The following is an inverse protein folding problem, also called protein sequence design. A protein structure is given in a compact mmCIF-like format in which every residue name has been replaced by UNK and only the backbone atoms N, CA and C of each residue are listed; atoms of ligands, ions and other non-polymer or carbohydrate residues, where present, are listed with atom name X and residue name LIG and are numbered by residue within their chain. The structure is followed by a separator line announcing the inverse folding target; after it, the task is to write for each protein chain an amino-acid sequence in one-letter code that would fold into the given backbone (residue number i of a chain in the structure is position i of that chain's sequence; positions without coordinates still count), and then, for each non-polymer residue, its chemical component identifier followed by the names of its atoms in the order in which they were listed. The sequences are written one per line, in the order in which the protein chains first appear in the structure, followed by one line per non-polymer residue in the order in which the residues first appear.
data_IF_074863347493
#
_entry.id   IF_074863347493
#
_cell.length_a   1.000
_cell.length_b   1.000
_cell.length_c   1.000
_cell.angle_alpha   90.00
_cell.angle_beta   90.00
_cell.angle_gamma   90.00
#
_symmetry.space_group_name_H-M   'P 1'
#
loop_
_entity.id
_entity.type
_entity.pdbx_description
1 polymer ?
#
# COMPACT_ATOMS: atom_id res chain seq x y z
N UNK A 1 -13.13 60.90 0.22
CA UNK A 1 -12.50 59.89 1.06
C UNK A 1 -13.21 59.17 2.13
N UNK A 2 -13.44 58.21 2.46
CA UNK A 2 -11.93 56.87 2.06
C UNK A 2 -12.69 56.08 1.06
N UNK A 3 -12.10 55.01 0.96
CA UNK A 3 -12.16 53.71 -0.14
C UNK A 3 -11.21 52.82 -0.67
N UNK A 4 -10.01 53.36 -0.41
CA UNK A 4 -8.71 52.24 -1.17
C UNK A 4 -8.00 51.27 -0.24
N UNK A 5 -7.83 52.27 1.01
CA UNK A 5 -6.93 51.03 1.63
C UNK A 5 -7.59 49.64 2.20
N UNK A 6 -9.10 49.15 2.16
CA UNK A 6 -9.65 47.76 2.32
C UNK A 6 -9.62 47.08 1.25
N UNK A 7 -9.20 47.41 -0.01
CA UNK A 7 -9.32 46.41 -1.17
C UNK A 7 -7.55 45.46 -1.31
N UNK A 8 -6.60 45.96 -0.65
CA UNK A 8 -5.42 45.65 -0.40
C UNK A 8 -5.14 44.40 0.41
N UNK A 9 -5.56 44.78 1.51
CA UNK A 9 -5.79 43.43 2.40
C UNK A 9 -6.71 42.67 2.48
N UNK A 10 -7.51 42.18 1.99
CA UNK A 10 -8.05 41.54 1.80
C UNK A 10 -7.88 40.63 0.57
N UNK A 11 -6.79 41.16 -0.73
CA UNK A 11 -6.33 40.36 -1.68
C UNK A 11 -4.75 39.51 -1.24
N UNK A 12 -4.10 40.49 0.06
CA UNK A 12 -2.98 39.85 0.59
C UNK A 12 -3.43 38.35 1.37
N UNK A 13 -4.52 38.37 2.28
CA UNK A 13 -4.60 37.48 2.57
C UNK A 13 -5.56 35.94 2.08
N UNK A 14 -6.07 36.32 0.87
CA UNK A 14 -6.31 35.03 0.01
C UNK A 14 -5.02 35.07 -0.96
N UNK A 15 -4.26 35.10 -1.01
CA UNK A 15 -2.62 34.53 -1.44
C UNK A 15 -2.04 34.00 -0.16
N UNK A 16 -2.04 34.40 0.86
CA UNK A 16 -1.54 33.36 2.00
C UNK A 16 -2.64 32.06 2.54
N UNK A 17 -3.50 32.30 2.60
CA UNK A 17 -4.38 31.24 2.36
C UNK A 17 -4.33 30.06 1.17
N UNK A 18 -4.14 30.65 0.19
CA UNK A 18 -3.68 29.83 -0.98
C UNK A 18 -2.31 29.28 -1.36
N UNK A 19 -1.37 29.80 -0.62
CA UNK A 19 -0.25 29.14 -0.10
C UNK A 19 -0.28 28.11 0.87
N UNK A 20 -0.68 28.34 2.09
CA UNK A 20 -1.28 26.88 3.08
C UNK A 20 -1.98 25.85 3.05
N UNK A 21 -2.43 25.96 1.61
CA UNK A 21 -3.74 25.22 1.66
C UNK A 21 -2.91 23.72 0.58
N UNK A 22 -1.65 24.66 -0.20
CA UNK A 22 -0.39 23.76 -0.80
C UNK A 22 0.74 22.82 0.34
N UNK A 23 -0.06 22.43 1.16
CA UNK A 23 0.69 21.76 2.24
C UNK A 23 0.31 20.38 1.81
N UNK A 24 0.62 19.47 0.14
CA UNK A 24 0.06 18.66 0.17
C UNK A 24 0.83 17.71 0.68
N UNK A 25 0.17 17.30 1.81
CA UNK A 25 1.10 15.77 2.70
C UNK A 25 1.29 14.87 1.22
N UNK A 26 2.83 14.61 0.42
CA UNK A 26 3.16 13.78 -0.80
C UNK A 26 2.45 12.37 0.51
N UNK A 27 1.53 12.10 0.56
CA UNK A 27 1.78 10.55 1.18
C UNK A 27 1.86 9.96 0.05
N UNK A 28 3.11 9.42 0.69
CA UNK A 28 3.46 8.13 0.15
C UNK A 28 2.93 7.19 -0.35
N UNK A 29 2.80 6.39 -1.43
CA UNK A 29 1.73 5.34 -1.90
C UNK A 29 2.67 4.49 -0.97
N UNK A 30 2.18 3.14 -0.62
CA UNK A 30 2.38 2.25 -0.15
C UNK A 30 3.34 1.75 -1.20
N UNK A 31 4.59 0.49 -0.98
CA UNK A 31 5.64 0.55 -1.82
C UNK A 31 4.47 -0.99 -3.24
N UNK A 32 4.00 -1.23 -2.64
CA UNK A 32 2.90 -2.18 -3.54
C UNK A 32 1.95 -1.25 -4.15
N UNK A 33 1.36 -0.58 -3.78
CA UNK A 33 0.83 0.71 -4.33
C UNK A 33 1.50 1.08 -5.83
N UNK A 34 3.01 1.32 -5.53
CA UNK A 34 3.69 1.64 -6.52
C UNK A 34 4.11 1.31 -7.67
N UNK A 35 4.59 -0.40 -7.15
CA UNK A 35 4.31 -1.81 -8.56
C UNK A 35 3.28 -1.97 -9.04
N UNK A 36 1.70 -1.43 -8.59
CA UNK A 36 0.82 -1.61 -9.81
C UNK A 36 0.95 -0.79 -10.93
N UNK A 37 1.91 0.30 -10.93
CA UNK A 37 2.05 1.15 -12.08
C UNK A 37 3.23 0.49 -12.90
N UNK A 38 3.01 0.12 -14.48
CA UNK A 38 4.47 -0.72 -14.65
C UNK A 38 5.22 0.39 -15.23
N UNK A 39 5.02 1.78 -15.01
CA UNK A 39 6.22 2.69 -15.06
C UNK A 39 7.03 3.22 -13.75
N UNK A 40 6.45 2.28 -12.82
CA UNK A 40 7.34 2.39 -11.47
C UNK A 40 8.54 1.43 -11.10
N UNK A 41 9.10 1.37 -11.03
CA UNK A 41 10.33 0.87 -10.53
C UNK A 41 10.73 0.91 -9.14
N UNK A 42 10.75 -0.32 -8.93
CA UNK A 42 11.21 -0.42 -7.07
C UNK A 42 12.63 -0.97 -7.01
N UNK A 43 13.82 -0.39 -6.37
CA UNK A 43 15.07 -0.54 -6.05
C UNK A 43 15.78 0.12 -4.69
N UNK A 44 16.81 -0.85 -4.81
CA UNK A 44 17.51 -0.74 -2.94
C UNK A 44 18.72 -0.13 -3.92
N UNK A 45 19.27 1.19 -2.81
CA UNK A 45 19.89 2.13 -3.59
C UNK A 45 20.62 2.95 -2.39
N UNK A 46 22.01 3.17 -2.27
CA UNK A 46 22.56 4.34 -1.60
C UNK A 46 22.52 5.46 -1.97
N UNK A 47 22.13 6.39 -1.08
CA UNK A 47 22.32 7.64 -0.97
C UNK A 47 23.57 8.22 -1.14
N UNK A 48 24.12 8.54 -2.29
CA UNK A 48 25.75 8.92 -2.84
C UNK A 48 25.62 10.08 -2.40
N UNK A 49 25.14 11.09 -2.97
CA UNK A 49 25.65 12.42 -3.43
C UNK A 49 23.66 13.15 -3.19
N UNK A 50 24.48 14.69 -2.36
CA UNK A 50 23.07 15.61 -3.12
C UNK A 50 23.25 16.18 -4.14
N UNK A 51 22.56 16.11 -5.11
CA UNK A 51 23.08 17.15 -5.90
C UNK A 51 21.54 18.54 -6.24
N UNK A 52 22.12 19.01 -5.75
CA UNK A 52 21.16 20.37 -4.86
C UNK A 52 19.62 20.10 -4.28
N UNK A 53 18.80 21.16 -4.20
CA UNK A 53 17.84 21.12 -3.28
C UNK A 53 16.87 20.27 -3.25
N UNK A 54 17.10 19.71 -4.19
CA UNK A 54 15.75 18.61 -4.27
C UNK A 54 16.17 17.14 -5.10
N UNK A 55 17.11 17.15 -5.45
CA UNK A 55 17.86 15.71 -5.97
C UNK A 55 19.07 15.37 -5.48
N UNK A 56 18.74 13.88 -5.41
CA UNK A 56 19.66 12.85 -4.27
C UNK A 56 20.26 11.86 -5.41
N UNK A 57 21.70 11.98 -5.86
CA UNK A 57 22.31 10.34 -6.52
C UNK A 57 22.17 9.31 -5.70
N UNK A 58 21.69 8.33 -5.99
CA UNK A 58 21.58 7.14 -5.57
C UNK A 58 22.37 6.43 -6.37
N UNK A 59 23.32 5.12 -5.60
CA UNK A 59 24.02 4.00 -6.20
C UNK A 59 23.06 2.87 -6.14
N UNK A 60 22.57 2.59 -7.50
CA UNK A 60 21.80 1.58 -7.46
C UNK A 60 22.63 0.34 -6.84
N UNK A 61 22.13 -0.81 -5.85
CA UNK A 61 22.15 -1.99 -5.46
C UNK A 61 21.68 -2.46 -6.13
N UNK A 62 20.38 -2.83 -5.99
CA UNK A 62 19.45 -3.94 -6.31
C UNK A 62 18.28 -3.14 -7.55
N UNK A 63 17.61 -4.20 -8.14
CA UNK A 63 16.50 -3.80 -9.16
C UNK A 63 15.62 -4.77 -8.59
N UNK A 64 14.44 -4.17 -7.91
CA UNK A 64 13.51 -5.21 -7.19
C UNK A 64 12.64 -5.57 -8.03
N UNK A 65 12.07 -4.68 -9.07
CA UNK A 65 10.87 -4.56 -10.33
C UNK A 65 11.02 -5.38 -11.26
N UNK A 66 10.56 -6.65 -11.85
CA UNK A 66 10.63 -7.31 -13.05
C UNK A 66 10.89 -6.55 -14.26
N UNK A 67 11.70 -6.98 -15.07
CA UNK A 67 12.07 -6.67 -16.17
C UNK A 67 11.38 -6.31 -17.40
N UNK A 68 10.55 -7.18 -17.22
CA UNK A 68 9.08 -7.18 -18.09
C UNK A 68 8.10 -5.85 -18.41
N UNK A 69 8.34 -5.05 -17.42
CA UNK A 69 7.92 -3.62 -17.53
C UNK A 69 8.35 -3.10 -18.46
N UNK A 70 9.46 -3.86 -19.81
CA UNK A 70 9.49 -2.65 -20.90
C UNK A 70 9.31 -2.94 -22.03
N UNK A 71 7.78 -3.57 -22.31
CA UNK A 71 6.98 -3.14 -23.14
C UNK A 71 5.79 -2.52 -23.04
N UNK A 72 5.70 -1.39 -22.47
CA UNK A 72 5.14 -0.27 -23.08
C UNK A 72 4.85 0.45 -24.38
N UNK A 73 3.99 -0.86 -25.25
CA UNK A 73 4.60 -0.37 -26.66
C UNK A 73 4.93 0.88 -27.12
N UNK A 74 5.71 0.81 -27.79
CA UNK A 74 5.97 1.95 -28.36
C UNK A 74 5.35 1.58 -30.16
N UNK A 75 4.67 2.33 -30.54
CA UNK A 75 4.20 1.86 -31.40
C UNK A 75 5.21 2.81 -32.66
N UNK A 76 6.74 2.15 -32.98
CA UNK A 76 7.06 2.27 -33.76
C UNK A 76 7.60 1.57 -34.66
N UNK A 77 7.16 1.60 -35.78
CA UNK A 77 7.62 0.55 -36.76
C UNK A 77 9.42 0.28 -36.71
N UNK A 78 9.63 -0.74 -37.18
CA UNK A 78 10.65 -1.55 -38.03
C UNK A 78 11.89 -1.59 -36.67
N UNK A 79 12.25 -3.00 -36.28
CA UNK A 79 13.11 -3.58 -36.27
C UNK A 79 13.30 -5.29 -35.97
N UNK A 80 13.56 -6.07 -36.23
CA UNK A 80 13.94 -7.43 -36.45
C UNK A 80 13.94 -7.51 -35.28
N UNK A 81 13.74 -9.38 -34.69
CA UNK A 81 14.11 -9.73 -33.36
C UNK A 81 15.32 -10.44 -33.45
N UNK A 82 16.19 -10.76 -32.32
CA UNK A 82 17.15 -11.49 -32.45
C UNK A 82 16.83 -12.19 -31.27
N UNK A 83 16.75 -13.61 -31.27
CA UNK A 83 16.68 -14.35 -29.75
C UNK A 83 18.24 -14.18 -28.82
N UNK A 84 17.92 -13.69 -27.34
CA UNK A 84 18.38 -13.77 -26.16
C UNK A 84 17.94 -14.97 -25.35
N UNK A 85 19.08 -15.83 -24.72
CA UNK A 85 19.36 -16.42 -23.80
C UNK A 85 18.90 -15.77 -22.74
N UNK A 86 17.89 -16.80 -21.53
CA UNK A 86 17.74 -16.33 -20.14
C UNK A 86 18.54 -17.06 -18.96
N UNK A 87 19.37 -16.61 -18.82
CA UNK A 87 19.94 -17.29 -17.33
C UNK A 87 20.58 -15.91 -16.39
N UNK A 88 20.00 -16.09 -15.01
CA UNK A 88 19.48 -14.95 -14.19
C UNK A 88 20.86 -14.52 -13.52
N UNK A 89 22.21 -14.23 -13.74
CA UNK A 89 23.11 -13.70 -12.84
C UNK A 89 22.84 -12.43 -12.78
N UNK A 90 22.84 -12.05 -10.96
CA UNK A 90 22.60 -11.00 -10.13
C UNK A 90 23.52 -10.21 -10.75
N UNK A 91 23.25 -9.12 -11.77
CA UNK A 91 24.98 -8.08 -11.89
C UNK A 91 24.54 -6.96 -10.81
N UNK A 92 25.22 -7.02 -10.16
CA UNK A 92 25.68 -5.91 -9.38
C UNK A 92 25.79 -4.65 -10.97
N UNK A 93 24.69 -3.94 -10.90
CA UNK A 93 24.45 -2.51 -11.91
C UNK A 93 25.66 -1.67 -11.23
N UNK A 94 26.71 -1.09 -12.18
CA UNK A 94 27.49 0.58 -11.59
C UNK A 94 26.02 1.62 -12.15
N UNK A 95 25.32 1.19 -11.74
CA UNK A 95 23.98 2.71 -12.73
C UNK A 95 24.01 3.06 -10.94
N UNK A 96 24.26 4.60 -11.54
CA UNK A 96 23.98 5.53 -10.50
C UNK A 96 22.74 6.48 -11.12
N UNK A 97 21.75 6.93 -10.27
CA UNK A 97 20.53 8.01 -10.87
C UNK A 97 20.59 8.47 -9.88
N UNK A 98 19.88 10.18 -10.50
CA UNK A 98 19.96 11.28 -10.47
C UNK A 98 18.55 11.44 -10.13
N UNK A 99 17.72 11.04 -8.75
CA UNK A 99 16.53 10.82 -8.24
C UNK A 99 15.87 12.68 -7.89
N UNK A 100 14.81 12.97 -8.27
CA UNK A 100 14.12 14.37 -7.92
C UNK A 100 12.95 13.80 -7.00
N UNK A 101 12.95 14.51 -5.67
CA UNK A 101 11.74 14.69 -4.39
C UNK A 101 11.82 16.02 -4.39
N UNK A 102 10.73 15.85 -3.33
CA UNK A 102 10.27 17.21 -3.34
C UNK A 102 11.61 17.95 -1.67
N UNK A 103 11.80 18.57 -1.28
CA UNK A 103 12.61 19.27 -0.13
C UNK A 103 12.62 18.80 0.70
N UNK A 104 11.47 19.19 1.48
CA UNK A 104 11.17 17.78 2.85
C UNK A 104 11.75 16.67 2.53
N UNK A 105 11.38 15.92 1.89
CA UNK A 105 11.96 14.95 1.35
C UNK A 105 13.21 14.18 1.28
N UNK A 106 13.26 15.23 0.36
CA UNK A 106 15.50 15.26 0.53
C UNK A 106 16.35 15.93 1.65
N UNK A 107 15.43 16.59 2.65
CA UNK A 107 15.82 16.88 3.69
C UNK A 107 15.97 15.48 4.76
N UNK A 108 15.07 14.53 4.54
CA UNK A 108 15.23 13.73 5.64
C UNK A 108 16.13 12.34 5.09
N UNK A 109 16.77 12.27 3.68
CA UNK A 109 17.91 11.09 3.44
C UNK A 109 19.03 11.51 3.79
N UNK A 110 19.58 10.49 4.36
CA UNK A 110 20.84 10.77 4.71
C UNK A 110 21.69 10.24 3.96
N UNK A 111 23.32 10.80 3.49
CA UNK A 111 23.77 10.41 2.69
C UNK A 111 24.78 8.71 3.23
N UNK A 112 24.77 7.72 2.75
CA UNK A 112 25.66 6.54 3.12
C UNK A 112 24.71 5.83 3.53
N UNK A 113 23.46 5.97 3.70
CA UNK A 113 22.88 5.15 4.15
C UNK A 113 21.50 4.43 3.17
N UNK A 114 21.10 3.73 3.01
CA UNK A 114 20.32 2.39 2.27
C UNK A 114 18.73 2.88 1.84
N UNK A 115 18.09 2.73 0.77
CA UNK A 115 17.28 3.35 0.90
C UNK A 115 16.19 1.52 -0.31
N UNK A 116 14.64 1.28 0.37
CA UNK A 116 14.16 1.09 -0.35
C UNK A 116 13.22 2.22 -1.66
N UNK A 117 13.65 2.48 -2.68
CA UNK A 117 12.74 3.94 -3.41
C UNK A 117 12.37 3.26 -4.78
N UNK A 118 10.66 3.76 -4.66
CA UNK A 118 9.93 3.61 -5.68
C UNK A 118 10.59 5.38 -6.89
N UNK A 119 10.85 4.81 -7.79
CA UNK A 119 10.74 5.80 -8.90
C UNK A 119 9.81 5.43 -9.72
N UNK A 120 9.90 6.74 -10.57
CA UNK A 120 9.28 6.68 -12.05
C UNK A 120 9.68 7.64 -13.05
N UNK A 121 9.98 7.37 -14.25
CA UNK A 121 10.97 8.24 -15.44
C UNK A 121 9.40 8.64 -16.15
N UNK A 122 8.04 8.65 -15.40
CA UNK A 122 6.93 9.02 -16.34
C UNK A 122 6.05 9.85 -15.41
N UNK A 123 5.53 11.06 -16.40
CA UNK A 123 4.43 11.52 -15.23
C UNK A 123 3.32 11.01 -15.88
N UNK A 124 2.53 10.98 -15.12
CA UNK A 124 0.85 10.74 -15.22
C UNK A 124 0.06 12.02 -16.03
N UNK A 125 -0.30 12.12 -17.37
CA UNK A 125 -1.06 12.85 -17.10
C UNK A 125 -2.63 13.00 -16.59
N UNK A 126 -3.00 14.59 -16.53
CA UNK A 126 -4.24 15.02 -16.20
C UNK A 126 -5.04 14.74 -17.25
N UNK A 127 -5.96 14.78 -16.36
CA UNK A 127 -7.42 14.74 -17.53
C UNK A 127 -7.58 15.43 -18.85
N UNK A 128 -7.73 14.41 -20.14
CA UNK A 128 -8.91 13.40 -19.91
C UNK A 128 -8.49 12.54 -20.41
N UNK A 129 -7.27 12.30 -20.60
CA UNK A 129 -6.78 10.41 -20.86
C UNK A 129 -5.48 11.09 -20.30
N UNK A 130 -5.32 9.64 -19.39
CA UNK A 130 -3.82 9.79 -18.24
C UNK A 130 -2.90 8.96 -19.28
N UNK A 131 -2.47 9.47 -20.60
CA UNK A 131 -1.28 9.25 -21.20
C UNK A 131 0.14 9.26 -19.96
N UNK A 132 1.11 8.16 -19.98
CA UNK A 132 2.20 7.91 -19.39
C UNK A 132 2.76 8.88 -20.30
N UNK A 133 3.75 10.33 -20.09
CA UNK A 133 4.64 10.71 -20.40
C UNK A 133 6.53 10.60 -20.43
N UNK A 134 7.58 10.45 -21.08
CA UNK A 134 8.67 10.86 -20.34
C UNK A 134 8.72 12.00 -19.78
N UNK A 135 8.73 11.78 -18.13
CA UNK A 135 9.83 12.69 -17.76
C UNK A 135 10.85 14.01 -18.17
N UNK A 136 10.93 14.98 -18.89
CA UNK A 136 12.05 15.57 -19.12
C UNK A 136 13.03 15.66 -17.97
N UNK A 137 12.95 15.78 -16.65
CA UNK A 137 13.32 15.75 -15.68
C UNK A 137 14.32 14.74 -15.24
N UNK A 138 14.00 13.55 -15.64
CA UNK A 138 14.57 12.01 -15.40
C UNK A 138 13.93 11.24 -14.73
N UNK A 139 14.70 10.66 -13.48
CA UNK A 139 13.45 9.87 -12.25
C UNK A 139 13.24 10.85 -11.20
N UNK A 140 11.94 10.62 -10.70
CA UNK A 140 11.31 10.88 -9.63
C UNK A 140 10.88 10.08 -8.83
N UNK A 141 11.50 10.44 -7.79
CA UNK A 141 10.83 9.79 -6.46
C UNK A 141 8.86 9.51 -6.10
N UNK A 142 8.20 8.11 -6.37
CA UNK A 142 7.11 8.57 -5.83
C UNK A 142 6.73 7.40 -4.58
N UNK A 143 7.91 6.82 -4.04
CA UNK A 143 7.90 5.94 -2.86
C UNK A 143 9.46 6.18 -2.04
N UNK A 144 9.53 6.62 -1.21
CA UNK A 144 10.88 6.78 -0.32
C UNK A 144 10.57 5.61 1.24
N UNK A 145 11.19 4.84 1.44
CA UNK A 145 10.96 3.95 2.82
C UNK A 145 12.88 4.12 3.06
N UNK A 146 13.00 4.48 4.08
CA UNK A 146 14.32 4.76 4.70
C UNK A 146 14.49 3.40 4.94
N UNK A 147 15.45 2.64 4.49
CA UNK A 147 15.64 1.21 4.88
C UNK A 147 16.88 2.01 6.34
N UNK A 148 16.65 1.76 7.37
CA UNK A 148 17.55 1.99 8.29
C UNK A 148 18.37 0.35 8.19
N UNK A 149 19.46 0.09 8.42
CA UNK A 149 20.39 -0.85 8.30
C UNK A 149 19.54 -1.91 9.92
N UNK A 150 19.01 -0.95 10.50
CA UNK A 150 18.24 -1.55 11.77
C UNK A 150 16.56 -1.34 11.82
N UNK A 151 16.31 -1.15 10.79
CA UNK A 151 14.64 -1.51 10.49
C UNK A 151 14.31 -3.14 10.36
N UNK A 152 14.67 -3.75 9.56
CA UNK A 152 14.82 -4.99 9.02
C UNK A 152 15.99 -5.47 9.81
N UNK A 153 15.40 -5.88 11.33
CA UNK A 153 16.40 -7.06 11.69
C UNK A 153 16.73 -8.39 11.26
N UNK A 154 17.51 -9.25 11.82
CA UNK A 154 18.28 -10.05 10.88
C UNK A 154 17.37 -11.41 10.89
N UNK A 155 16.00 -11.02 10.62
CA UNK A 155 15.10 -11.60 10.53
C UNK A 155 15.08 -12.40 8.65
N UNK A 156 15.73 -13.87 9.07
CA UNK A 156 16.06 -14.43 7.69
C UNK A 156 14.87 -14.60 7.00
N UNK A 157 13.33 -14.49 7.81
CA UNK A 157 11.98 -14.43 7.45
C UNK A 157 11.91 -13.23 6.39
N UNK A 158 12.45 -12.55 6.85
CA UNK A 158 12.08 -11.52 6.33
C UNK A 158 12.93 -10.83 4.62
N UNK A 159 14.33 -11.30 5.06
CA UNK A 159 15.00 -11.69 3.91
C UNK A 159 14.89 -12.61 2.74
N UNK A 160 14.34 -14.07 3.02
CA UNK A 160 13.69 -14.45 2.12
C UNK A 160 12.73 -13.60 1.71
N UNK A 161 11.27 -13.19 2.32
CA UNK A 161 10.44 -12.53 1.32
C UNK A 161 10.89 -11.46 0.31
N UNK A 162 11.78 -10.74 0.71
CA UNK A 162 12.79 -9.74 -0.46
C UNK A 162 13.24 -10.16 -1.18
N UNK A 163 14.22 -11.59 -1.08
CA UNK A 163 15.09 -11.91 -2.11
C UNK A 163 14.68 -12.95 -3.01
N UNK A 164 13.43 -13.60 -2.66
CA UNK A 164 12.33 -14.53 -3.58
C UNK A 164 11.47 -14.00 -4.22
N UNK A 165 11.72 -13.66 -5.74
CA UNK A 165 10.98 -13.30 -6.76
C UNK A 165 9.52 -13.90 -6.90
N UNK A 166 8.31 -13.00 -6.57
CA UNK A 166 7.16 -13.62 -6.63
C UNK A 166 6.72 -14.23 -8.11
N UNK A 167 8.02 -13.97 -9.20
CA UNK A 167 7.16 -14.25 -10.56
C UNK A 167 8.12 -14.92 -11.09
N UNK A 168 8.77 -15.56 -10.80
CA UNK A 168 9.78 -16.26 -11.42
C UNK A 168 10.51 -17.94 -10.83
N UNK A 169 10.56 -18.76 -11.71
CA UNK A 169 10.94 -19.99 -11.75
C UNK A 169 12.24 -19.90 -10.35
N UNK A 170 11.31 -21.14 -9.66
CA UNK A 170 11.57 -21.22 -7.94
C UNK A 170 10.91 -21.00 -6.80
N UNK A 171 9.64 -19.93 -7.16
CA UNK A 171 8.63 -19.76 -6.10
C UNK A 171 7.76 -20.74 -5.53
N UNK A 172 8.26 -20.80 -4.22
CA UNK A 172 7.84 -22.16 -3.26
C UNK A 172 6.84 -21.98 -2.48
N UNK A 173 5.08 -21.96 -3.05
CA UNK A 173 4.06 -21.37 -2.05
C UNK A 173 4.51 -21.71 -0.68
N UNK A 174 4.29 -23.17 -0.34
CA UNK A 174 4.26 -23.48 1.36
C UNK A 174 5.53 -22.82 1.85
N UNK A 175 6.69 -23.10 1.56
CA UNK A 175 7.87 -22.21 2.49
C UNK A 175 7.41 -20.64 2.11
N UNK A 176 7.07 -20.24 0.98
CA UNK A 176 6.75 -18.78 1.89
C UNK A 176 5.13 -18.27 2.19
N UNK A 177 4.86 -19.38 2.41
CA UNK A 177 3.69 -18.90 3.62
C UNK A 177 4.55 -19.22 4.85
N UNK A 178 5.01 -20.16 5.04
CA UNK A 178 5.59 -20.62 6.76
C UNK A 178 6.77 -19.25 6.93
N UNK A 179 7.48 -18.76 5.57
CA UNK A 179 8.11 -17.50 6.19
C UNK A 179 6.73 -15.75 6.58
N UNK A 180 6.11 -16.05 6.22
CA UNK A 180 5.07 -15.21 6.42
C UNK A 180 4.53 -15.15 7.93
N UNK A 181 4.10 -15.98 8.00
CA UNK A 181 3.64 -16.46 9.29
C UNK A 181 4.47 -16.68 10.38
N UNK A 182 5.83 -16.83 10.17
CA UNK A 182 6.22 -16.50 11.43
C UNK A 182 6.73 -15.22 11.34
N UNK A 183 6.77 -14.41 10.59
CA UNK A 183 6.90 -12.66 10.66
C UNK A 183 5.74 -12.16 11.23
N UNK A 184 4.61 -13.02 11.00
CA UNK A 184 3.50 -12.97 11.69
C UNK A 184 2.99 -13.16 12.71
N UNK A 185 4.01 -13.77 13.52
CA UNK A 185 4.63 -14.23 14.99
C UNK A 185 5.38 -13.78 15.53
N UNK A 186 5.42 -12.70 16.69
CA UNK A 186 6.53 -12.12 16.80
C UNK A 186 7.76 -11.38 16.54
N UNK A 187 7.50 -10.91 15.21
CA UNK A 187 8.21 -10.38 14.59
C UNK A 187 7.68 -8.66 14.94
N UNK A 188 8.47 -7.67 14.87
CA UNK A 188 8.40 -5.79 14.94
C UNK A 188 7.20 -5.59 13.61
N UNK A 189 6.45 -4.80 14.20
CA UNK A 189 5.24 -4.35 13.58
C UNK A 189 5.71 -4.11 12.23
N UNK A 190 6.93 -3.07 11.72
CA UNK A 190 7.50 -2.88 10.18
C UNK A 190 7.16 -4.67 9.46
N UNK A 191 7.91 -5.46 10.12
CA UNK A 191 8.19 -6.95 9.31
C UNK A 191 6.14 -7.90 9.08
N UNK A 192 5.75 -7.58 10.01
CA UNK A 192 4.10 -8.02 9.98
C UNK A 192 3.64 -7.30 8.92
N UNK A 193 3.81 -5.73 9.00
CA UNK A 193 3.20 -5.21 7.33
C UNK A 193 3.57 -5.89 6.39
N UNK A 194 4.74 -6.06 6.02
CA UNK A 194 5.22 -6.77 4.82
C UNK A 194 4.52 -7.62 4.67
N UNK A 195 4.59 -9.18 5.54
CA UNK A 195 4.08 -10.37 5.57
C UNK A 195 2.28 -10.55 5.29
N UNK A 196 1.40 -8.90 5.93
CA UNK A 196 0.33 -9.20 5.59
C UNK A 196 -0.08 -8.63 3.86
N UNK A 197 1.01 -7.73 3.26
CA UNK A 197 1.08 -7.80 1.99
C UNK A 197 1.33 -8.22 1.18
N UNK A 198 2.28 -9.28 1.58
CA UNK A 198 2.22 -10.53 0.60
C UNK A 198 1.19 -11.86 0.99
N UNK A 199 0.55 -12.02 2.04
CA UNK A 199 -1.20 -12.56 1.99
C UNK A 199 -2.01 -11.76 0.98
N UNK A 200 -1.78 -10.52 1.03
CA UNK A 200 -2.73 -9.80 0.16
C UNK A 200 -2.67 -10.05 -1.27
N UNK A 201 -1.09 -9.91 -2.02
CA UNK A 201 -0.87 -9.86 -3.03
C UNK A 201 -0.53 -11.37 -3.62
N UNK A 202 -0.58 -12.20 -2.88
CA UNK A 202 -1.15 -13.97 -3.31
C UNK A 202 -1.97 -14.64 -2.63
N UNK A 203 -3.13 -14.32 -3.47
CA UNK A 203 -4.82 -14.54 -2.28
C UNK A 203 -4.58 -16.36 -2.44
N UNK A 204 -3.71 -17.26 -3.05
CA UNK A 204 -3.29 -18.05 -3.60
C UNK A 204 -2.87 -18.79 -2.32
N UNK A 205 -2.10 -18.49 -1.47
CA UNK A 205 -1.33 -18.93 -0.31
C UNK A 205 -2.19 -19.27 0.78
N UNK A 206 -3.50 -18.76 0.82
CA UNK A 206 -4.89 -19.28 1.62
C UNK A 206 -5.31 -20.54 1.10
N UNK A 207 -5.18 -21.11 0.22
CA UNK A 207 -5.38 -22.76 -0.24
C UNK A 207 -4.76 -23.27 0.63
N UNK A 208 -3.24 -22.86 1.08
CA UNK A 208 -2.31 -24.07 2.15
C UNK A 208 -2.54 -23.40 3.36
N UNK A 209 -3.43 -22.55 3.81
CA UNK A 209 -3.40 -22.15 5.14
C UNK A 209 -4.20 -23.82 6.17
N UNK A 210 -2.84 -23.86 7.01
CA UNK A 210 -4.01 -25.12 8.65
C UNK A 210 -4.75 -24.56 8.74
N UNK A 211 -6.01 -25.76 9.22
CA UNK A 211 -6.83 -24.62 10.54
C UNK A 211 -6.58 -24.04 11.58
N UNK A 212 -5.20 -24.58 12.24
CA UNK A 212 -4.33 -23.83 12.86
C UNK A 212 -3.95 -22.90 12.73
N UNK A 213 -3.58 -22.24 11.79
CA UNK A 213 -2.75 -21.30 11.15
C UNK A 213 -4.46 -20.39 10.81
N UNK A 214 -5.32 -20.84 10.13
CA UNK A 214 -6.89 -19.70 10.07
C UNK A 214 -7.37 -18.91 11.72
N UNK A 215 -7.19 -20.24 12.70
CA UNK A 215 -7.36 -19.86 14.17
C UNK A 215 -6.45 -18.26 14.31
N UNK A 216 -5.17 -18.40 14.53
CA UNK A 216 -3.99 -17.62 14.08
C UNK A 216 -4.36 -16.36 13.96
N UNK A 217 -4.14 -16.17 12.40
CA UNK A 217 -4.77 -15.47 11.15
C UNK A 217 -6.00 -14.14 11.92
N UNK A 218 -7.30 -15.42 12.42
CA UNK A 218 -8.49 -14.93 13.20
C UNK A 218 -8.56 -14.35 14.24
N UNK A 219 -7.32 -14.71 15.24
CA UNK A 219 -7.01 -14.22 16.57
C UNK A 219 -6.41 -12.72 16.12
N UNK A 220 -5.70 -13.01 15.35
CA UNK A 220 -4.84 -11.41 15.10
C UNK A 220 -5.81 -10.40 14.37
N UNK A 221 -6.66 -10.71 13.72
CA UNK A 221 -7.86 -9.15 13.28
C UNK A 221 -8.60 -9.41 13.96
N UNK A 222 -8.94 -9.82 15.12
CA UNK A 222 -9.86 -9.66 16.04
C UNK A 222 -8.92 -9.00 17.52
N UNK A 223 -7.96 -9.11 17.74
CA UNK A 223 -6.77 -8.65 18.72
C UNK A 223 -6.74 -7.45 18.36
N UNK A 224 -7.83 -6.14 19.39
CA UNK A 224 -7.37 -4.88 19.54
C UNK A 224 -6.34 -4.17 19.97
N UNK A 225 -5.04 -5.32 20.43
CA UNK A 225 -3.81 -4.43 20.56
C UNK A 225 -2.79 -4.78 19.87
N UNK A 226 -3.54 -5.30 18.76
CA UNK A 226 -2.56 -5.51 17.13
C UNK A 226 -3.13 -3.95 15.94
N UNK A 227 -1.88 -3.28 15.46
CA UNK A 227 -1.85 -2.28 14.46
C UNK A 227 -3.17 -2.50 13.94
N UNK A 228 -4.30 -1.61 13.51
CA UNK A 228 -5.06 -1.51 12.99
C UNK A 228 -4.93 -1.97 11.45
N UNK A 229 -4.19 -1.04 11.11
CA UNK A 229 -3.44 -1.70 9.44
C UNK A 229 -2.98 -2.80 9.30
N UNK A 230 -2.93 -3.45 10.62
CA UNK A 230 -2.04 -4.64 10.38
C UNK A 230 -3.29 -5.36 9.76
N UNK A 231 -4.38 -5.22 11.14
CA UNK A 231 -5.70 -5.87 10.98
C UNK A 231 -6.37 -6.03 9.94
N UNK A 232 -6.49 -4.52 9.63
CA UNK A 232 -7.34 -4.09 8.11
C UNK A 232 -7.06 -5.39 6.75
N UNK A 233 -5.20 -5.03 6.18
CA UNK A 233 -4.91 -5.58 5.24
C UNK A 233 -5.09 -7.36 5.32
N UNK A 234 -4.80 -7.51 6.61
CA UNK A 234 -5.02 -8.82 7.04
C UNK A 234 -6.15 -9.66 6.98
N UNK A 235 -7.15 -8.60 6.84
CA UNK A 235 -9.01 -9.06 7.14
C UNK A 235 -9.52 -9.10 5.35
N UNK A 236 -8.36 -8.01 4.39
CA UNK A 236 -8.76 -7.74 3.11
C UNK A 236 -8.23 -9.06 2.59
N UNK A 237 -6.44 -9.35 2.87
CA UNK A 237 -5.91 -10.53 2.20
C UNK A 237 -6.95 -11.85 2.41
N UNK A 238 -7.32 -11.92 3.91
CA UNK A 238 -8.52 -13.27 4.10
C UNK A 238 -9.84 -13.21 3.06
N UNK A 239 -10.30 -11.73 3.09
CA UNK A 239 -11.53 -11.73 1.99
C UNK A 239 -10.82 -12.42 0.63
N UNK A 240 -9.83 -12.22 -0.21
CA UNK A 240 -9.46 -13.08 -1.17
C UNK A 240 -9.04 -14.42 -1.21
N UNK A 241 -8.99 -14.88 -0.36
CA UNK A 241 -8.35 -16.29 -0.27
C UNK A 241 -9.52 -17.35 -1.18
N UNK A 242 -9.22 -18.20 -1.25
CA UNK A 242 -10.09 -19.11 -2.12
C UNK A 242 -10.70 -19.86 -0.65
N UNK A 243 -12.02 -20.64 -1.04
CA UNK A 243 -13.21 -20.82 0.19
C UNK A 243 -12.86 -22.03 0.39
N UNK A 244 -11.32 -22.34 0.49
CA UNK A 244 -10.51 -23.53 1.25
C UNK A 244 -10.64 -23.30 2.91
N UNK A 245 -11.24 -24.77 3.55
CA UNK A 245 -11.94 -25.23 4.44
C UNK A 245 -12.96 -23.98 5.66
N UNK A 246 -13.11 -22.87 5.67
CA UNK A 246 -14.41 -22.79 6.28
C UNK A 246 -14.72 -21.46 5.12
N UNK A 247 -16.25 -21.42 4.65
CA UNK A 247 -16.74 -20.74 4.17
C UNK A 247 -16.90 -18.76 4.76
N UNK A 248 -17.27 -19.35 5.68
CA UNK A 248 -17.68 -17.91 7.09
C UNK A 248 -16.64 -17.99 8.07
N UNK A 249 -15.78 -17.83 7.94
CA UNK A 249 -14.65 -17.41 9.31
C UNK A 249 -14.63 -16.42 9.23
N UNK A 250 -14.59 -15.25 8.16
CA UNK A 250 -13.94 -14.16 7.34
C UNK A 250 -14.80 -13.21 8.31
N UNK A 251 -16.59 -13.58 7.83
CA UNK A 251 -17.53 -13.04 8.30
C UNK A 251 -17.77 -12.97 9.71
N UNK A 252 -17.27 -14.17 10.31
CA UNK A 252 -17.35 -14.10 11.81
C UNK A 252 -16.53 -13.26 12.21
N UNK A 253 -15.33 -13.34 11.54
CA UNK A 253 -14.20 -11.89 12.13
C UNK A 253 -14.86 -11.03 12.23
N UNK A 254 -14.99 -10.74 11.45
CA UNK A 254 -15.95 -8.92 11.17
C UNK A 254 -17.21 -9.19 11.97
N UNK A 255 -17.90 -9.77 12.32
CA UNK A 255 -18.87 -10.14 13.47
C UNK A 255 -18.35 -9.54 14.84
N UNK A 256 -17.13 -10.13 15.16
CA UNK A 256 -16.42 -9.74 16.02
C UNK A 256 -16.28 -8.66 15.91
N UNK A 257 -15.43 -8.02 15.57
CA UNK A 257 -14.53 -7.03 15.29
C UNK A 257 -15.42 -6.36 15.56
N UNK A 258 -16.98 -5.65 14.99
CA UNK A 258 -18.38 -5.12 14.57
C UNK A 258 -18.52 -5.13 16.28
N UNK A 259 -19.17 -6.22 16.78
CA UNK A 259 -19.01 -6.28 18.15
C UNK A 259 -18.30 -5.55 19.54
N UNK A 260 -17.14 -5.39 18.80
CA UNK A 260 -16.65 -4.64 19.68
C UNK A 260 -16.16 -3.12 19.84
N UNK A 261 -16.34 -2.94 18.14
CA UNK A 261 -16.05 -1.70 17.91
C UNK A 261 -16.37 -0.38 18.45
N UNK A 262 -15.55 0.40 18.80
CA UNK A 262 -16.28 1.70 19.46
C UNK A 262 -17.08 2.39 18.50
N UNK A 263 -18.06 3.70 18.76
CA UNK A 263 -19.42 3.94 18.11
C UNK A 263 -18.62 5.72 17.76
N UNK A 264 -17.93 5.90 19.10
CA UNK A 264 -17.60 7.23 18.41
C UNK A 264 -16.08 7.26 18.17
N UNK A 265 -15.90 7.26 16.77
CA UNK A 265 -14.44 7.16 16.00
C UNK A 265 -14.12 8.60 15.44
N UNK A 266 -13.10 9.34 15.61
CA UNK A 266 -12.27 10.24 14.91
C UNK A 266 -12.56 9.82 13.45
N UNK A 267 -12.69 11.37 12.88
CA UNK A 267 -12.89 11.26 11.48
C UNK A 267 -11.45 11.24 10.87
N UNK A 268 -11.60 10.13 9.74
CA UNK A 268 -10.23 10.06 9.05
C UNK A 268 -9.21 9.23 9.86
N UNK A 269 -9.78 8.39 10.72
CA UNK A 269 -8.84 7.47 11.78
C UNK A 269 -8.62 6.58 11.08
N UNK A 270 -7.75 4.99 11.76
CA UNK A 270 -7.21 3.89 11.11
C UNK A 270 -8.75 3.18 11.46
N UNK A 271 -9.07 3.57 12.63
CA UNK A 271 -10.25 2.45 13.14
C UNK A 271 -11.34 2.70 12.13
N UNK A 272 -11.94 3.93 11.70
CA UNK A 272 -12.68 4.33 11.01
C UNK A 272 -12.39 3.20 9.51
N UNK A 273 -11.32 3.63 8.88
CA UNK A 273 -10.80 2.71 7.62
C UNK A 273 -11.36 0.98 8.00
N UNK A 274 -10.54 0.64 8.52
CA UNK A 274 -11.13 -0.70 8.97
C UNK A 274 -12.19 -1.17 9.31
N UNK A 275 -13.15 -0.47 9.98
CA UNK A 275 -14.82 -0.26 10.21
C UNK A 275 -15.47 -0.39 8.63
N UNK A 276 -15.15 0.01 8.03
CA UNK A 276 -15.62 0.26 6.26
C UNK A 276 -15.06 -1.12 5.50
N UNK A 277 -13.80 -1.57 5.95
CA UNK A 277 -13.58 -2.60 5.59
C UNK A 277 -14.60 -3.75 5.91
N UNK A 278 -14.34 -3.61 7.44
CA UNK A 278 -15.57 -4.79 8.17
C UNK A 278 -16.71 -4.67 6.83
N UNK A 279 -17.44 -3.47 6.95
CA UNK A 279 -18.70 -3.43 6.65
C UNK A 279 -18.67 -3.48 4.80
N UNK A 280 -17.53 -3.63 4.30
CA UNK A 280 -17.52 -3.85 3.05
C UNK A 280 -18.12 -5.59 2.95
N UNK A 281 -16.99 -6.24 3.80
CA UNK A 281 -17.09 -7.80 3.49
C UNK A 281 -18.27 -8.29 4.09
N UNK A 282 -18.94 -8.08 4.91
CA UNK A 282 -20.30 -7.98 5.33
C UNK A 282 -21.51 -7.68 4.70
N UNK A 283 -21.55 -6.86 3.63
CA UNK A 283 -22.33 -6.18 2.35
C UNK A 283 -22.28 -7.51 1.73
N UNK A 284 -21.02 -8.16 1.21
CA UNK A 284 -20.56 -9.32 0.28
C UNK A 284 -21.17 -11.23 0.96
N UNK A 285 -20.48 -10.54 2.19
CA UNK A 285 -21.00 -12.00 2.71
C UNK A 285 -21.56 -12.90 3.82
N UNK A 286 -22.15 -11.53 4.80
CA UNK A 286 -22.99 -11.28 5.91
C UNK A 286 -24.55 -11.46 5.08
N UNK A 287 -25.22 -11.84 6.29
CA UNK A 287 -26.59 -12.30 6.40
C UNK A 287 -27.66 -11.59 6.89
N UNK A 288 -28.67 -11.53 6.96
CA UNK A 288 -29.75 -10.89 7.48
C UNK A 288 -29.48 -10.38 9.31
N UNK A 289 -28.62 -11.48 9.78
CA UNK A 289 -28.22 -11.60 11.37
C UNK A 289 -27.54 -10.65 11.26
N UNK A 290 -26.69 -10.20 10.23
CA UNK A 290 -25.77 -8.66 10.50
C UNK A 290 -26.30 -7.59 10.15
N UNK A 291 -27.70 -7.71 10.30
CA UNK A 291 -28.64 -6.11 10.14
C UNK A 291 -28.17 -5.51 11.34
N UNK A 292 -28.58 -5.62 12.76
CA UNK A 292 -28.00 -5.15 13.46
C UNK A 292 -26.93 -4.39 14.31
N UNK A 293 -25.65 -5.07 13.68
CA UNK A 293 -24.18 -4.73 14.06
C UNK A 293 -24.26 -3.64 12.81
N UNK A 294 -24.80 -3.66 11.60
CA UNK A 294 -24.58 -2.68 10.85
C UNK A 294 -25.52 -1.60 11.14
N UNK A 295 -26.49 -1.18 11.76
CA UNK A 295 -27.37 -0.12 12.25
C UNK A 295 -26.37 0.49 13.60
N UNK A 296 -26.26 -0.45 14.55
CA UNK A 296 -25.51 0.09 15.28
C UNK A 296 -24.31 1.06 15.10
N UNK A 297 -23.72 0.95 13.73
CA UNK A 297 -23.02 2.04 13.06
C UNK A 297 -23.77 3.50 12.70
N UNK A 298 -24.57 3.05 12.49
CA UNK A 298 -26.11 5.11 11.58
C UNK A 298 -25.28 5.63 13.37
N UNK A 299 -25.16 5.71 14.44
CA UNK A 299 -24.55 6.36 15.61
C UNK A 299 -23.46 7.08 15.04
N UNK A 300 -22.59 6.34 14.43
CA UNK A 300 -21.10 6.62 14.20
C UNK A 300 -21.38 8.27 14.26
N UNK A 301 -20.10 9.14 14.53
CA UNK A 301 -19.84 10.89 14.00
C UNK A 301 -19.41 10.15 12.96
N UNK A 302 -18.80 9.64 12.15
CA UNK A 302 -18.21 9.47 10.71
C UNK A 302 -19.33 9.34 9.50
N UNK A 303 -20.10 10.06 8.71
CA UNK A 303 -20.88 10.13 8.07
C UNK A 303 -20.29 9.32 6.91
N UNK A 304 -19.14 8.81 6.50
CA UNK A 304 -18.64 7.48 5.77
C UNK A 304 -19.18 6.24 6.50
N UNK A 305 -19.03 6.54 7.32
CA UNK A 305 -19.39 4.46 8.01
C UNK A 305 -20.80 4.65 8.24
N UNK A 306 -21.43 5.76 8.77
CA UNK A 306 -22.78 5.79 8.22
C UNK A 306 -23.03 4.99 6.93
N UNK A 307 -23.11 6.07 6.08
CA UNK A 307 -23.22 5.72 4.42
C UNK A 307 -22.80 4.20 4.12
N UNK A 308 -21.39 3.06 4.77
CA UNK A 308 -21.47 2.16 4.19
C UNK A 308 -22.36 1.16 5.37
N UNK A 309 -22.51 1.12 6.22
CA UNK A 309 -23.40 0.58 7.64
C UNK A 309 -25.51 0.74 6.44
N UNK A 310 -25.64 2.03 6.08
CA UNK A 310 -26.74 1.90 5.03
C UNK A 310 -26.63 0.88 4.07
N UNK A 311 -26.14 1.22 3.07
CA UNK A 311 -25.50 0.21 2.13
C UNK A 311 -25.39 -1.40 2.38
N UNK A 312 -24.77 -1.72 3.77
CA UNK A 312 -24.34 -2.92 4.13
C UNK A 312 -26.26 -3.44 4.89
N UNK A 313 -26.80 -3.13 5.34
CA UNK A 313 -28.31 -3.02 5.87
C UNK A 313 -28.88 -3.00 3.87
N UNK A 314 -29.18 -2.26 2.96
CA UNK A 314 -29.63 -2.55 1.83
C UNK A 314 -28.99 -4.05 1.44
N UNK A 315 -28.11 -4.17 1.55
CA UNK A 315 -27.69 -5.62 0.56
C UNK A 315 -28.37 -6.58 1.30
N UNK A 316 -28.10 -6.81 2.85
CA UNK A 316 -28.59 -8.03 3.69
C UNK A 316 -29.82 -7.99 3.74
N UNK A 317 -30.75 -6.76 3.38
CA UNK A 317 -32.30 -7.06 3.07
C UNK A 317 -33.03 -6.39 2.17
N UNK A 318 -32.71 -6.53 1.27
CA UNK A 318 -33.02 -6.26 -0.20
C UNK A 318 -34.62 -5.57 -0.33
N UNK A 319 -35.66 -6.65 0.19
CA UNK A 319 -37.06 -6.55 0.59
C UNK A 319 -37.12 -5.35 1.53
N UNK A 320 -36.44 -5.30 3.13
CA UNK A 320 -36.74 -4.35 4.28
C UNK A 320 -36.49 -2.93 3.71
N UNK A 321 -37.36 -2.07 3.66
CA UNK A 321 -37.21 -0.73 3.07
C UNK A 321 -36.86 -0.25 4.46
N UNK A 322 -35.50 0.44 4.80
CA UNK A 322 -34.60 0.39 6.02
C UNK A 322 -35.25 2.03 6.00
#
# INVERSE_FOLDING_TARGET
MPKRSAILATALGAIVFATLTALSVERFRPPGEVLREPANKLVVATAAEIVGQARIRFEVVEVLSDERAGELTEVSRDQQATPVDPSPVAKHTDQSWNVRMSSKTASEVRLGSTYIIGISRYLRGRFPLPRWRLDPEGYRLVALSVVGEAVFGPSLDLKFLLTVPSTADGWVPRPTLDHILRLLLGQPTAARRVAVLELYFHPQLGALLAPGEINHLRSMIENETEETVVRDYLLQAAALFPAAAEPDWVAGSCRTVLRRAPLEVQLGSAVASFQHTVLRILKERGDSGDLDLAARLLRSASPGLTLSALQTMEALNPDGAV
#
